data_IF_072643773021
#
_entry.id   IF_072643773021
#
_cell.length_a   1.000
_cell.length_b   1.000
_cell.length_c   1.000
_cell.angle_alpha   90.00
_cell.angle_beta   90.00
_cell.angle_gamma   90.00
#
_symmetry.space_group_name_H-M   'P 1'
#
loop_
_entity.id
_entity.type
_entity.pdbx_description
1 polymer ?
#
# COMPACT_ATOMS: atom_id res chain seq x y z
N UNK A 1 -7.09 -33.46 4.18
CA UNK A 1 -6.13 -34.05 5.36
C UNK A 1 -5.67 -32.46 5.35
N UNK A 2 -6.08 -32.25 6.70
CA UNK A 2 -5.60 -30.96 7.18
C UNK A 2 -4.03 -31.22 7.93
N UNK A 3 -2.90 -30.58 7.00
CA UNK A 3 -1.91 -31.04 7.36
C UNK A 3 -1.65 -29.92 8.09
N UNK A 4 -1.48 -30.04 9.52
CA UNK A 4 -0.81 -29.47 10.59
C UNK A 4 0.75 -28.64 10.18
N UNK A 5 0.45 -27.64 9.57
CA UNK A 5 1.54 -27.06 9.47
C UNK A 5 1.90 -26.07 10.29
N UNK A 6 3.33 -26.55 11.23
CA UNK A 6 4.12 -26.33 12.08
C UNK A 6 3.84 -25.19 12.16
N UNK A 7 3.51 -24.89 13.64
CA UNK A 7 2.93 -22.98 14.37
C UNK A 7 4.15 -22.05 13.39
N UNK A 8 5.71 -22.51 13.58
CA UNK A 8 6.48 -21.82 13.30
C UNK A 8 6.79 -21.11 11.70
N UNK A 9 5.54 -22.18 10.47
CA UNK A 9 5.07 -21.52 9.09
C UNK A 9 4.65 -20.50 9.22
N UNK A 10 3.48 -20.52 10.40
CA UNK A 10 2.31 -19.52 10.42
C UNK A 10 2.77 -18.31 11.16
N UNK A 11 3.79 -17.83 11.72
CA UNK A 11 4.58 -16.45 12.44
C UNK A 11 6.21 -16.41 12.31
N UNK A 12 6.45 -16.86 10.46
CA UNK A 12 7.86 -17.03 10.35
C UNK A 12 7.85 -15.73 10.80
N UNK A 13 7.28 -14.92 10.10
CA UNK A 13 7.68 -13.02 10.06
C UNK A 13 7.95 -12.76 10.83
N UNK A 14 6.78 -13.23 12.33
CA UNK A 14 7.43 -12.23 13.70
C UNK A 14 8.88 -13.11 14.44
N UNK A 15 9.14 -14.66 13.93
CA UNK A 15 10.43 -14.85 14.55
C UNK A 15 11.69 -14.23 13.79
N UNK A 16 11.26 -14.05 12.14
CA UNK A 16 12.37 -13.96 11.45
C UNK A 16 12.53 -12.39 12.00
N UNK A 17 11.92 -11.54 11.91
CA UNK A 17 12.18 -10.11 12.84
C UNK A 17 12.40 -10.38 14.32
N UNK A 18 12.18 -10.86 14.73
CA UNK A 18 12.43 -10.95 16.52
C UNK A 18 14.34 -11.74 16.80
N UNK A 19 14.07 -12.77 15.37
CA UNK A 19 15.76 -12.82 15.37
C UNK A 19 16.68 -11.62 14.95
N UNK A 20 16.32 -10.83 13.89
CA UNK A 20 16.81 -10.42 13.02
C UNK A 20 17.22 -8.89 14.16
N UNK A 21 16.06 -8.69 14.85
CA UNK A 21 16.19 -7.17 15.93
C UNK A 21 17.50 -7.61 16.80
N UNK A 22 16.81 -9.07 17.60
CA UNK A 22 17.79 -9.20 18.45
C UNK A 22 19.29 -9.96 18.12
N UNK A 23 19.92 -10.03 17.19
CA UNK A 23 21.08 -9.65 16.31
C UNK A 23 21.61 -8.57 16.05
N UNK A 24 20.46 -7.63 15.76
CA UNK A 24 20.90 -6.07 15.42
C UNK A 24 21.55 -5.53 16.64
N UNK A 25 20.49 -6.02 17.69
CA UNK A 25 20.41 -5.41 19.05
C UNK A 25 22.27 -6.39 19.31
N UNK A 26 22.75 -7.04 19.33
CA UNK A 26 24.52 -7.84 19.59
C UNK A 26 24.60 -6.72 18.78
N UNK A 27 24.42 -6.74 17.43
CA UNK A 27 25.94 -6.24 16.81
C UNK A 27 25.78 -4.52 17.51
N UNK A 28 24.89 -3.68 17.90
CA UNK A 28 24.77 -2.56 18.23
C UNK A 28 25.60 -2.34 19.71
N UNK A 29 25.30 -3.40 20.77
CA UNK A 29 26.28 -3.72 21.83
C UNK A 29 27.63 -3.77 21.92
N UNK A 30 28.07 -4.56 20.98
CA UNK A 30 29.36 -5.26 20.29
C UNK A 30 30.26 -3.66 19.73
N UNK A 31 29.38 -2.85 19.54
CA UNK A 31 30.12 -1.83 18.69
C UNK A 31 30.52 -1.75 17.07
N UNK A 32 30.11 -3.04 16.31
CA UNK A 32 30.14 -3.56 15.21
C UNK A 32 30.06 -2.31 13.85
N UNK A 33 28.82 -1.50 14.75
CA UNK A 33 28.25 -0.17 13.92
C UNK A 33 28.81 0.87 13.73
N UNK A 34 29.72 1.05 14.79
CA UNK A 34 30.60 2.50 15.09
C UNK A 34 31.21 2.69 14.11
N UNK A 35 31.50 2.27 12.89
CA UNK A 35 32.45 2.46 11.81
C UNK A 35 32.43 3.60 10.75
N UNK A 36 30.98 3.54 10.55
CA UNK A 36 30.57 4.68 9.70
C UNK A 36 29.51 5.21 9.96
N UNK A 37 29.37 6.22 9.51
CA UNK A 37 28.20 7.66 10.13
C UNK A 37 26.69 6.63 9.03
N UNK A 38 26.84 6.17 8.16
CA UNK A 38 25.45 5.55 7.32
C UNK A 38 25.62 4.38 8.34
N UNK A 39 25.98 3.23 9.13
CA UNK A 39 25.65 2.45 9.54
C UNK A 39 25.00 2.76 10.82
N UNK A 40 25.50 3.72 11.27
CA UNK A 40 24.99 4.20 12.65
C UNK A 40 23.66 4.79 12.11
N UNK A 41 23.68 5.76 11.32
CA UNK A 41 21.94 6.37 11.62
C UNK A 41 21.24 5.22 10.80
N UNK A 42 21.51 3.95 10.19
CA UNK A 42 20.76 2.93 9.44
C UNK A 42 20.41 1.34 9.95
N UNK A 43 21.51 1.00 10.68
CA UNK A 43 21.51 -0.65 11.40
C UNK A 43 21.69 -0.75 13.11
N UNK A 44 21.94 0.84 13.81
CA UNK A 44 21.73 0.70 15.25
C UNK A 44 20.24 0.79 15.76
N UNK A 45 19.86 0.17 16.75
CA UNK A 45 19.12 -0.16 17.05
C UNK A 45 18.54 0.81 18.47
N UNK A 46 19.41 1.67 19.07
CA UNK A 46 19.63 2.75 19.53
C UNK A 46 19.63 4.21 19.20
N UNK A 47 19.85 4.35 17.90
CA UNK A 47 19.96 5.14 17.01
C UNK A 47 18.97 6.53 17.31
N UNK A 48 17.55 6.27 17.71
CA UNK A 48 16.69 7.42 17.40
C UNK A 48 16.41 7.94 19.20
N UNK A 49 17.03 7.53 20.16
CA UNK A 49 17.06 8.18 21.25
C UNK A 49 15.35 8.36 21.64
N UNK A 50 14.81 7.81 21.04
CA UNK A 50 13.38 7.91 21.19
C UNK A 50 12.98 7.23 22.87
N UNK A 51 13.03 6.06 22.88
CA UNK A 51 12.74 5.27 24.01
C UNK A 51 12.80 6.03 25.16
N UNK A 52 13.57 6.98 25.22
CA UNK A 52 14.18 7.86 27.28
C UNK A 52 13.21 9.23 26.94
N UNK A 53 13.25 10.00 25.74
CA UNK A 53 12.34 10.93 25.34
C UNK A 53 10.54 10.44 25.15
N UNK A 54 9.89 9.63 24.73
CA UNK A 54 9.12 9.00 24.20
C UNK A 54 8.14 9.63 26.14
N UNK A 55 6.74 10.22 26.31
CA UNK A 55 5.99 9.95 27.56
C UNK A 55 5.34 8.71 27.66
N UNK A 56 5.04 7.92 28.42
CA UNK A 56 4.59 6.66 28.56
C UNK A 56 2.94 6.52 28.14
N UNK A 57 1.86 7.63 28.16
CA UNK A 57 0.90 7.80 27.54
C UNK A 57 0.63 9.17 26.96
N UNK A 58 0.23 8.84 25.62
CA UNK A 58 -0.18 9.93 24.78
C UNK A 58 -1.16 9.64 24.23
N UNK A 59 -2.28 10.29 23.85
CA UNK A 59 -3.44 10.50 23.44
C UNK A 59 -3.19 12.00 22.09
N UNK A 60 -3.28 11.49 20.68
CA UNK A 60 -3.21 12.38 19.62
C UNK A 60 -4.97 13.12 20.09
N UNK A 61 -5.03 14.23 19.88
CA UNK A 61 -6.45 15.42 20.20
C UNK A 61 -6.80 15.47 18.95
N UNK A 62 -7.62 15.83 18.39
CA UNK A 62 -8.04 16.69 16.79
C UNK A 62 -7.33 18.06 16.65
N UNK A 63 -6.57 18.57 16.02
CA UNK A 63 -6.40 19.81 16.06
C UNK A 63 -4.89 20.34 16.30
N UNK A 64 -4.36 18.94 17.18
CA UNK A 64 -3.40 19.33 18.10
C UNK A 64 -1.92 20.09 17.56
N UNK A 65 -2.15 20.04 16.04
CA UNK A 65 -0.87 20.93 15.38
C UNK A 65 -1.61 22.49 14.84
N UNK A 66 -2.51 22.40 15.39
CA UNK A 66 -3.26 24.20 14.53
C UNK A 66 -4.50 23.87 14.06
N UNK A 67 -5.22 25.04 13.45
CA UNK A 67 -6.30 25.03 12.52
C UNK A 67 -5.61 24.70 11.03
N UNK A 68 -6.78 24.04 10.79
CA UNK A 68 -6.59 23.69 9.08
C UNK A 68 -6.27 25.34 8.15
N UNK A 69 -5.17 25.57 7.74
CA UNK A 69 -4.57 26.75 6.43
C UNK A 69 -4.97 25.96 5.06
N UNK A 70 -5.95 26.68 4.62
CA UNK A 70 -6.23 26.04 3.13
C UNK A 70 -5.22 27.39 1.91
N UNK A 71 -4.24 26.43 1.25
CA UNK A 71 -3.60 27.21 0.48
C UNK A 71 -4.16 26.29 -0.81
N UNK A 72 -4.52 27.16 -1.55
CA UNK A 72 -5.11 26.35 -3.18
C UNK A 72 -4.15 25.40 -3.56
N UNK A 73 -2.80 25.45 -3.63
CA UNK A 73 -1.76 24.88 -4.42
C UNK A 73 -2.08 23.95 -3.92
N UNK A 74 -2.06 23.78 -2.48
CA UNK A 74 -1.55 22.42 -2.05
C UNK A 74 -2.41 21.16 -1.53
N UNK A 75 -3.92 22.13 -1.69
CA UNK A 75 -4.85 21.20 -1.83
C UNK A 75 -5.31 20.33 -3.10
N UNK A 76 -5.15 21.49 -4.08
CA UNK A 76 -4.85 20.42 -5.29
C UNK A 76 -3.94 19.14 -5.50
N UNK A 77 -2.55 19.31 -5.35
CA UNK A 77 -1.70 18.32 -5.03
C UNK A 77 -2.32 17.27 -3.93
N UNK A 78 -2.44 17.91 -3.48
CA UNK A 78 -3.23 16.77 -2.33
C UNK A 78 -4.42 15.71 -2.45
N UNK A 79 -5.30 16.85 -3.36
CA UNK A 79 -6.72 15.80 -3.93
C UNK A 79 -5.79 14.88 -5.34
N UNK A 80 -4.84 15.13 -6.00
CA UNK A 80 -4.26 14.25 -6.94
C UNK A 80 -3.47 13.16 -6.30
N UNK A 81 -2.66 13.42 -5.15
CA UNK A 81 -1.84 12.55 -4.49
C UNK A 81 -2.60 10.86 -3.80
N UNK A 82 -4.16 11.80 -3.52
CA UNK A 82 -5.15 10.81 -3.07
C UNK A 82 -5.76 10.20 -4.15
N UNK A 83 -5.62 10.38 -5.16
CA UNK A 83 -6.59 9.81 -6.42
C UNK A 83 -5.23 8.83 -6.53
N UNK A 84 -4.15 9.36 -6.95
CA UNK A 84 -2.93 8.36 -7.20
C UNK A 84 -2.84 7.38 -5.67
N UNK A 85 -2.86 7.43 -4.39
CA UNK A 85 -3.03 6.22 -3.71
C UNK A 85 -4.46 5.39 -4.17
N UNK A 86 -5.32 5.82 -4.86
CA UNK A 86 -6.72 5.15 -5.16
C UNK A 86 -6.50 4.29 -5.83
N UNK A 87 -5.54 4.70 -6.87
CA UNK A 87 -5.15 3.52 -7.69
C UNK A 87 -4.13 2.30 -7.54
N UNK A 88 -3.18 3.19 -6.65
CA UNK A 88 -2.12 1.86 -6.16
C UNK A 88 -3.41 0.84 -4.78
N UNK A 89 -4.03 1.54 -3.98
CA UNK A 89 -5.11 0.79 -3.56
C UNK A 89 -6.09 -0.63 -4.27
N UNK A 90 -6.15 0.02 -5.23
CA UNK A 90 -6.83 -1.18 -6.16
C UNK A 90 -6.44 -2.12 -6.39
N UNK A 91 -4.82 -2.02 -6.61
CA UNK A 91 -4.26 -3.32 -7.02
C UNK A 91 -4.30 -4.19 -5.53
N UNK A 92 -3.82 -3.46 -4.07
CA UNK A 92 -3.76 -3.94 -2.57
C UNK A 92 -5.16 -4.83 -2.82
N UNK A 93 -6.61 -4.33 -3.04
CA UNK A 93 -8.03 -4.50 -2.96
C UNK A 93 -8.02 -6.46 -4.05
N UNK A 94 -7.74 -5.98 -4.93
CA UNK A 94 -7.58 -7.24 -5.77
C UNK A 94 -6.73 -8.03 -5.41
N UNK A 95 -5.92 -8.09 -4.55
CA UNK A 95 -4.14 -9.11 -3.94
C UNK A 95 -5.01 -9.87 -3.19
N UNK A 96 -5.37 -8.87 -2.09
CA UNK A 96 -6.16 -8.97 -0.64
C UNK A 96 -7.36 -10.37 -1.26
N UNK A 97 -8.40 -9.96 -1.68
CA UNK A 97 -9.52 -11.01 -2.75
C UNK A 97 -8.83 -12.02 -3.55
N UNK A 98 -7.77 -12.30 -4.00
CA UNK A 98 -7.31 -13.36 -4.65
C UNK A 98 -6.54 -14.23 -3.37
N UNK A 99 -5.71 -13.70 -2.45
CA UNK A 99 -5.09 -14.76 -1.21
C UNK A 99 -6.14 -14.81 -0.41
N UNK A 100 -7.12 -14.17 0.27
CA UNK A 100 -8.48 -14.85 0.78
C UNK A 100 -9.41 -15.50 0.54
N UNK A 101 -8.93 -15.93 -0.91
CA UNK A 101 -10.03 -16.90 -1.60
C UNK A 101 -11.33 -16.31 -1.70
N UNK A 102 -11.54 -14.44 -2.11
CA UNK A 102 -12.57 -14.18 -2.27
C UNK A 102 -13.26 -13.94 -4.22
N UNK A 103 -14.17 -13.90 -4.47
CA UNK A 103 -14.60 -13.79 -5.33
C UNK A 103 -13.87 -12.16 -6.11
N UNK A 104 -13.90 -12.38 -7.12
CA UNK A 104 -13.53 -11.22 -7.56
C UNK A 104 -14.62 -10.07 -7.05
N UNK A 105 -13.02 -8.66 -7.36
CA UNK A 105 -13.61 -7.76 -6.57
C UNK A 105 -14.57 -7.05 -7.35
N UNK A 106 -15.96 -6.86 -7.51
CA UNK A 106 -16.89 -5.56 -8.00
C UNK A 106 -16.34 -4.25 -8.36
N UNK A 107 -16.54 -3.60 -8.99
CA UNK A 107 -16.25 -2.04 -8.92
C UNK A 107 -17.16 -1.29 -7.87
N UNK A 108 -18.10 -2.00 -7.71
CA UNK A 108 -18.88 -0.78 -6.57
C UNK A 108 -18.58 -1.01 -5.40
N UNK A 109 -17.86 -2.36 -4.96
CA UNK A 109 -17.36 -2.83 -3.30
C UNK A 109 -15.72 -1.98 -3.57
N UNK A 110 -15.31 -1.91 -4.57
CA UNK A 110 -14.43 -1.58 -4.62
C UNK A 110 -14.54 0.40 -4.42
N UNK A 111 -15.17 0.93 -5.32
CA UNK A 111 -15.50 2.18 -4.90
C UNK A 111 -15.96 2.67 -3.51
N UNK A 112 -16.79 1.74 -2.85
CA UNK A 112 -17.31 1.72 -1.58
C UNK A 112 -15.72 1.28 -0.45
N UNK A 113 -14.64 0.84 -0.99
CA UNK A 113 -13.82 0.26 -0.39
C UNK A 113 -12.43 1.86 -0.20
N UNK A 114 -12.66 2.43 -1.16
CA UNK A 114 -12.09 3.72 -1.38
C UNK A 114 -12.77 4.84 -0.67
N UNK A 115 -14.10 4.54 -0.63
CA UNK A 115 -14.62 5.68 0.28
C UNK A 115 -14.37 5.87 1.40
N UNK A 116 -13.95 4.79 2.05
CA UNK A 116 -13.83 4.32 3.58
C UNK A 116 -12.23 4.74 3.57
N UNK A 117 -11.07 4.77 3.25
CA UNK A 117 -10.05 5.12 2.69
C UNK A 117 -10.40 6.72 3.05
N UNK A 118 -11.30 7.38 1.95
CA UNK A 118 -10.87 8.80 2.11
C UNK A 118 -11.92 9.36 3.41
N UNK A 119 -12.42 8.59 4.30
CA UNK A 119 -13.28 8.74 5.83
C UNK A 119 -12.24 8.63 6.51
N UNK A 120 -11.09 7.49 6.22
CA UNK A 120 -9.72 7.69 7.37
C UNK A 120 -9.00 8.91 6.95
N UNK A 121 -8.74 9.30 5.74
CA UNK A 121 -7.81 10.21 5.42
C UNK A 121 -8.32 11.55 6.15
N UNK A 122 -9.56 11.79 5.96
CA UNK A 122 -10.11 13.38 6.86
C UNK A 122 -9.87 12.85 8.48
N UNK A 123 -10.47 12.22 8.81
CA UNK A 123 -10.09 11.88 10.56
C UNK A 123 -8.44 11.89 10.85
N UNK A 124 -7.42 11.24 10.21
CA UNK A 124 -6.44 11.05 10.31
C UNK A 124 -5.65 12.86 10.22
N UNK A 125 -6.17 13.41 8.88
CA UNK A 125 -5.95 15.19 8.81
C UNK A 125 -6.47 15.73 9.64
N UNK A 126 -7.48 15.32 10.26
CA UNK A 126 -7.71 16.24 11.91
C UNK A 126 -7.28 15.96 12.80
N UNK A 127 -6.62 15.02 13.21
CA UNK A 127 -5.29 14.06 14.13
C UNK A 127 -4.13 14.21 13.43
N UNK A 128 -4.31 15.45 12.63
CA UNK A 128 -2.38 15.59 12.13
C UNK A 128 -1.72 14.67 11.42
N UNK A 129 -2.39 13.72 10.66
CA UNK A 129 -1.40 12.72 9.88
C UNK A 129 -1.26 13.86 8.69
N UNK A 130 0.24 13.46 8.13
CA UNK A 130 0.70 14.12 7.50
C UNK A 130 0.94 13.50 5.68
N UNK A 131 0.55 12.38 5.72
CA UNK A 131 0.14 11.16 5.08
C UNK A 131 -1.24 10.96 5.02
N UNK A 132 -1.81 10.92 3.41
CA UNK A 132 -3.15 9.57 3.32
C UNK A 132 -3.05 8.38 4.00
N UNK A 133 -4.09 8.09 4.12
CA UNK A 133 -4.42 6.43 4.28
C UNK A 133 -4.54 5.90 2.69
N UNK A 134 -3.75 4.90 2.59
CA UNK A 134 -3.50 3.84 1.32
C UNK A 134 -4.46 2.36 2.20
N UNK A 135 -4.45 1.26 0.67
CA UNK A 135 -4.86 0.11 1.12
C UNK A 135 -3.46 -0.50 1.47
N UNK A 136 -2.84 -1.12 2.46
CA UNK A 136 -1.60 -1.62 2.85
C UNK A 136 -1.18 -2.68 2.08
N UNK A 137 -0.59 -2.65 1.02
CA UNK A 137 0.55 -3.81 0.44
C UNK A 137 0.82 -4.92 1.29
N UNK A 138 1.56 -4.50 2.15
CA UNK A 138 1.86 -5.40 3.46
C UNK A 138 0.83 -6.49 4.12
N UNK A 139 -0.24 -5.82 4.25
CA UNK A 139 -1.16 -6.72 4.86
C UNK A 139 -1.80 -7.66 3.61
N UNK A 140 -2.09 -7.66 2.84
CA UNK A 140 -2.18 -8.16 2.00
C UNK A 140 -1.22 -9.49 1.88
N UNK A 141 0.53 -9.08 1.36
CA UNK A 141 1.19 -9.91 1.16
C UNK A 141 1.41 -10.57 2.71
N UNK A 142 1.03 -10.22 4.04
CA UNK A 142 1.12 -11.16 5.30
C UNK A 142 -0.30 -12.17 4.97
N UNK A 143 -1.47 -11.76 4.47
CA UNK A 143 -2.38 -12.70 3.92
C UNK A 143 -2.09 -13.87 2.81
N UNK A 144 -0.92 -13.21 1.99
CA UNK A 144 -0.65 -14.47 1.24
C UNK A 144 0.50 -15.49 1.94
N UNK A 145 1.13 -15.03 2.58
CA UNK A 145 1.83 -15.72 3.70
C UNK A 145 1.03 -16.24 4.75
N UNK A 146 0.90 -16.25 5.91
CA UNK A 146 0.07 -16.54 6.81
C UNK A 146 -1.23 -18.00 6.17
N UNK A 147 -2.34 -17.42 5.35
CA UNK A 147 -3.54 -17.47 4.14
C UNK A 147 -4.50 -17.92 4.89
N UNK A 148 -4.79 -16.79 6.43
CA UNK A 148 -5.33 -16.54 7.09
C UNK A 148 -6.42 -15.07 6.38
N UNK A 149 -7.31 -15.52 5.82
CA UNK A 149 -8.16 -14.21 5.39
C UNK A 149 -9.41 -14.17 6.27
N UNK A 150 -9.24 -14.03 7.65
CA UNK A 150 -10.55 -13.81 8.37
C UNK A 150 -10.85 -12.38 9.05
N UNK A 151 -11.80 -11.82 8.71
CA UNK A 151 -12.09 -10.32 9.08
C UNK A 151 -11.56 -10.34 10.23
N UNK A 152 -11.81 -11.65 11.76
CA UNK A 152 -11.80 -10.69 13.08
C UNK A 152 -10.02 -10.50 13.71
N UNK A 153 -9.17 -11.41 12.57
CA UNK A 153 -7.48 -10.98 12.71
C UNK A 153 -7.32 -9.30 12.48
N UNK A 154 -8.52 -8.82 11.53
CA UNK A 154 -7.82 -7.41 11.09
C UNK A 154 -8.70 -6.51 12.39
N UNK A 155 -9.54 -7.02 12.54
CA UNK A 155 -10.72 -6.58 13.98
C UNK A 155 -9.89 -6.41 14.97
N UNK A 156 -8.99 -7.39 15.39
CA UNK A 156 -8.26 -7.30 16.41
C UNK A 156 -7.14 -7.03 16.57
N UNK A 157 -6.46 -7.05 15.66
CA UNK A 157 -5.30 -5.74 15.06
C UNK A 157 -5.39 -4.65 15.00
N UNK A 158 -6.90 -4.09 14.61
CA UNK A 158 -6.99 -2.55 14.97
C UNK A 158 -7.23 -2.00 16.36
N UNK A 159 -7.88 -3.43 17.16
CA UNK A 159 -7.68 -3.03 18.60
C UNK A 159 -6.61 -2.74 19.32
N UNK A 160 -6.13 -3.71 18.95
CA UNK A 160 -4.15 -3.44 19.24
C UNK A 160 -3.52 -2.58 18.63
N UNK A 161 -3.41 -1.84 17.97
CA UNK A 161 -3.17 -0.68 17.28
C UNK A 161 -3.62 0.25 18.27
N UNK A 162 -4.77 0.65 18.11
CA UNK A 162 -5.86 1.74 19.18
C UNK A 162 -4.81 1.59 20.38
N UNK A 163 -4.99 0.23 20.95
CA UNK A 163 -4.58 0.16 22.46
C UNK A 163 -2.76 0.57 22.37
N UNK A 164 -2.14 0.40 21.61
CA UNK A 164 -0.84 0.51 21.61
C UNK A 164 -0.55 2.13 21.25
N UNK A 165 -1.34 2.38 20.61
CA UNK A 165 -0.85 4.29 20.08
C UNK A 165 -0.91 5.02 20.99
N UNK A 166 -1.67 4.58 22.19
CA UNK A 166 -2.03 5.38 23.27
C UNK A 166 -0.77 5.29 24.07
N UNK A 167 0.08 4.21 24.49
CA UNK A 167 1.18 4.10 24.72
C UNK A 167 2.71 4.74 24.41
N UNK A 168 3.26 6.20 24.10
CA UNK A 168 4.00 6.60 23.12
C UNK A 168 5.44 5.35 22.91
N UNK A 169 5.77 4.98 24.46
CA UNK A 169 6.91 3.87 24.73
C UNK A 169 7.41 2.69 23.49
N UNK A 170 5.48 1.89 23.25
CA UNK A 170 5.74 1.43 22.80
C UNK A 170 5.64 1.83 21.20
N UNK A 171 5.04 2.85 20.56
CA UNK A 171 5.50 3.50 19.33
C UNK A 171 7.13 3.83 19.40
N UNK A 172 7.59 4.08 20.05
CA UNK A 172 9.44 4.35 20.00
C UNK A 172 9.71 3.34 19.94
N UNK A 173 9.60 2.09 20.71
CA UNK A 173 10.17 0.80 20.42
C UNK A 173 9.87 0.71 18.55
N UNK A 174 9.19 0.45 18.27
CA UNK A 174 8.62 0.14 16.95
C UNK A 174 9.29 0.84 16.02
N UNK A 175 9.46 2.36 16.49
CA UNK A 175 10.33 3.11 15.69
C UNK A 175 11.69 3.19 15.85
N UNK A 176 12.32 2.18 16.73
CA UNK A 176 13.92 1.95 16.63
C UNK A 176 14.09 1.04 15.92
N UNK A 177 13.51 -0.45 15.18
CA UNK A 177 13.42 -1.46 14.56
C UNK A 177 14.70 -0.62 13.39
N UNK A 178 15.57 -1.09 13.18
CA UNK A 178 16.22 -0.35 11.47
C UNK A 178 15.67 -0.79 10.69
N UNK A 179 15.83 -0.03 9.39
CA UNK A 179 15.34 0.27 8.34
C UNK A 179 15.55 -1.04 7.63
N UNK A 180 17.12 -1.75 7.34
CA UNK A 180 17.22 -2.85 6.82
C UNK A 180 16.41 -3.93 6.87
N UNK A 181 16.04 -3.81 8.70
CA UNK A 181 14.76 -5.41 8.49
C UNK A 181 13.81 -5.08 8.02
N UNK A 182 12.82 -3.65 7.84
CA UNK A 182 12.18 -3.54 7.09
C UNK A 182 12.03 -3.28 5.62
N UNK A 183 13.28 -3.04 5.25
CA UNK A 183 13.36 -3.18 3.69
C UNK A 183 13.40 -4.49 3.32
N UNK A 184 14.01 -5.28 3.73
CA UNK A 184 13.59 -7.01 3.73
C UNK A 184 12.41 -7.63 4.03
N UNK A 185 11.64 -6.93 4.75
CA UNK A 185 10.39 -7.48 4.91
C UNK A 185 9.46 -6.97 3.67
N UNK A 186 9.74 -5.90 3.42
CA UNK A 186 8.99 -5.00 2.27
C UNK A 186 9.11 -5.84 1.06
N UNK A 187 10.55 -6.25 0.27
CA UNK A 187 10.76 -7.37 -0.56
C UNK A 187 9.94 -8.09 -0.99
N UNK A 188 9.97 -9.30 0.42
CA UNK A 188 9.26 -10.56 0.05
C UNK A 188 7.77 -10.07 0.24
N UNK A 189 7.18 -9.13 1.12
CA UNK A 189 5.44 -8.73 0.97
C UNK A 189 4.75 -8.28 0.00
N UNK A 190 6.11 -7.31 -1.14
CA UNK A 190 5.56 -6.94 -2.37
C UNK A 190 6.11 -7.96 -3.10
N UNK A 191 6.96 -8.71 -3.19
CA UNK A 191 7.37 -10.06 -3.98
C UNK A 191 6.40 -10.67 -3.86
N UNK A 192 5.47 -11.30 -3.24
CA UNK A 192 3.93 -12.11 -2.61
C UNK A 192 2.65 -11.40 -3.30
N UNK A 193 2.98 -9.70 -3.35
CA UNK A 193 1.80 -9.31 -4.14
C UNK A 193 2.16 -9.20 -5.48
N UNK A 194 3.44 -8.56 -6.01
CA UNK A 194 3.63 -8.65 -7.25
C UNK A 194 2.75 -9.99 -8.17
N UNK A 195 3.46 -11.00 -7.88
CA UNK A 195 3.33 -12.86 -8.24
C UNK A 195 1.36 -12.53 -8.26
N UNK A 196 0.65 -11.86 -7.70
CA UNK A 196 -0.77 -11.99 -7.41
C UNK A 196 -1.13 -10.84 -9.23
N UNK A 197 -0.19 -10.34 -9.11
CA UNK A 197 -0.27 -8.65 -10.47
C UNK A 197 -0.11 -9.80 -11.54
N UNK A 198 1.07 -10.46 -11.77
CA UNK A 198 1.70 -11.58 -12.85
C UNK A 198 0.40 -12.74 -12.89
N UNK A 199 -0.28 -13.21 -11.92
CA UNK A 199 -0.93 -13.92 -12.34
C UNK A 199 -2.15 -13.90 -12.80
N UNK A 200 -2.76 -12.49 -13.10
CA UNK A 200 -3.83 -11.68 -13.71
C UNK A 200 -3.46 -11.74 -15.11
N UNK A 201 -2.38 -12.31 -15.86
CA UNK A 201 -1.83 -12.48 -16.78
C UNK A 201 -2.58 -13.28 -17.39
N UNK A 202 -2.53 -14.22 -16.59
CA UNK A 202 -3.05 -16.01 -17.21
C UNK A 202 -5.03 -15.56 -17.99
N UNK A 203 -5.26 -14.53 -17.72
CA UNK A 203 -6.55 -13.74 -18.69
C UNK A 203 -6.76 -12.82 -19.81
N UNK A 204 -5.19 -13.00 -19.96
CA UNK A 204 -5.03 -12.04 -21.54
C UNK A 204 -4.10 -12.98 -22.16
N UNK A 205 -4.67 -12.67 -23.52
CA UNK A 205 -4.17 -13.60 -24.54
C UNK A 205 -2.21 -13.05 -24.61
N UNK A 206 -1.55 -13.95 -23.81
CA UNK A 206 0.06 -13.56 -23.90
C UNK A 206 0.38 -14.27 -25.23
N UNK A 207 0.14 -14.31 -26.50
CA UNK A 207 0.38 -15.11 -28.00
C UNK A 207 0.32 -13.82 -28.19
N UNK A 208 -0.78 -12.49 -28.23
CA UNK A 208 -0.72 -11.94 -29.29
C UNK A 208 0.80 -10.64 -29.05
N UNK A 209 1.02 -10.51 -30.29
CA UNK A 209 2.25 -9.12 -30.35
C UNK A 209 1.89 -8.30 -29.67
N UNK A 210 0.56 -7.46 -29.71
CA UNK A 210 -0.09 -6.26 -29.04
C UNK A 210 0.20 -6.31 -27.30
N UNK A 211 -0.46 -7.82 -26.81
CA UNK A 211 -0.36 -7.75 -25.37
C UNK A 211 1.03 -7.88 -24.72
N UNK A 212 2.14 -8.04 -25.65
CA UNK A 212 3.50 -8.02 -25.04
C UNK A 212 3.87 -6.91 -25.05
N UNK A 213 3.30 -6.09 -26.31
CA UNK A 213 4.26 -5.05 -26.33
C UNK A 213 3.36 -4.01 -25.38
N UNK A 214 1.84 -3.93 -24.99
CA UNK A 214 1.94 -3.13 -23.93
C UNK A 214 1.90 -3.67 -23.06
N UNK A 215 2.87 -4.64 -22.44
CA UNK A 215 2.86 -5.20 -21.40
C UNK A 215 4.28 -4.47 -20.90
N UNK A 216 5.08 -4.82 -21.86
CA UNK A 216 6.35 -4.88 -22.28
C UNK A 216 6.97 -2.95 -21.66
N UNK A 217 6.20 -1.97 -22.31
CA UNK A 217 6.17 -0.69 -22.29
C UNK A 217 5.79 0.11 -20.88
N UNK A 218 4.57 -0.77 -20.46
CA UNK A 218 3.98 0.01 -19.47
C UNK A 218 4.96 -0.27 -18.48
N UNK A 219 5.25 -1.62 -18.12
CA UNK A 219 6.50 -2.08 -17.43
C UNK A 219 7.31 -1.17 -17.34
N UNK A 220 8.50 -1.10 -18.40
CA UNK A 220 9.43 -0.55 -18.58
C UNK A 220 9.52 0.78 -18.14
N UNK A 221 8.40 1.74 -18.68
CA UNK A 221 8.26 2.99 -18.35
C UNK A 221 7.58 3.61 -16.80
N UNK A 222 7.06 2.47 -16.49
CA UNK A 222 6.21 2.05 -15.08
C UNK A 222 7.23 2.46 -14.15
N UNK A 223 8.62 2.09 -14.59
CA UNK A 223 9.69 1.85 -14.01
C UNK A 223 10.54 2.57 -13.66
N UNK A 224 10.79 3.08 -14.83
CA UNK A 224 12.02 3.73 -15.25
C UNK A 224 11.49 5.49 -15.10
N UNK A 225 10.37 5.77 -15.90
CA UNK A 225 9.94 7.72 -15.52
C UNK A 225 9.83 7.64 -13.83
N UNK A 226 8.91 7.42 -13.02
CA UNK A 226 8.93 7.74 -11.54
C UNK A 226 10.69 7.89 -11.37
N UNK A 227 11.18 6.99 -11.07
CA UNK A 227 12.45 6.54 -10.73
C UNK A 227 13.68 7.86 -11.64
N UNK A 228 13.23 8.30 -12.75
CA UNK A 228 13.57 9.69 -13.38
C UNK A 228 13.29 11.07 -12.53
N UNK A 229 12.01 10.99 -12.61
CA UNK A 229 11.32 12.28 -12.13
C UNK A 229 11.63 12.30 -10.10
N UNK A 230 11.69 11.25 -9.52
CA UNK A 230 12.48 11.24 -8.12
C UNK A 230 13.59 11.86 -8.18
N UNK A 231 14.42 11.47 -8.70
CA UNK A 231 16.27 11.78 -8.74
C UNK A 231 16.21 13.19 -9.31
N UNK A 232 15.72 14.04 -10.23
CA UNK A 232 15.62 15.05 -10.38
C UNK A 232 14.50 15.77 -9.56
N UNK A 233 13.72 15.55 -8.88
CA UNK A 233 13.11 16.31 -8.24
C UNK A 233 13.59 16.73 -6.59
N UNK A 234 14.61 15.73 -6.06
CA UNK A 234 15.69 15.78 -4.73
C UNK A 234 16.83 17.03 -5.34
N UNK A 235 17.23 16.85 -6.66
CA UNK A 235 18.67 17.74 -7.03
C UNK A 235 17.96 19.17 -7.88
N UNK A 236 16.41 19.61 -8.18
CA UNK A 236 16.60 20.72 -8.99
C UNK A 236 14.72 20.49 -8.73
N UNK A 237 14.17 21.03 -7.55
CA UNK A 237 12.86 20.90 -7.97
C UNK A 237 11.98 20.39 -8.83
N UNK A 238 12.82 18.93 -9.55
CA UNK A 238 11.62 18.84 -10.35
C UNK A 238 11.91 18.89 -11.61
N UNK A 239 12.00 18.63 -12.94
CA UNK A 239 11.94 18.34 -14.39
C UNK A 239 11.71 19.44 -15.16
N UNK A 240 10.34 19.63 -14.28
CA UNK A 240 9.07 20.38 -14.74
C UNK A 240 9.17 22.31 -14.38
N UNK A 241 9.69 23.27 -14.80
CA UNK A 241 10.12 25.01 -14.81
C UNK A 241 8.99 25.57 -15.24
N UNK A 242 7.44 25.34 -14.78
CA UNK A 242 6.35 26.42 -15.31
C UNK A 242 6.67 27.37 -14.24
N UNK A 243 6.08 28.49 -14.67
CA UNK A 243 5.78 29.58 -14.07
C UNK A 243 4.95 29.35 -12.64
N UNK A 244 4.20 28.07 -12.81
CA UNK A 244 3.02 27.57 -12.16
C UNK A 244 3.46 26.41 -11.31
N UNK A 245 4.03 27.17 -10.08
CA UNK A 245 4.49 25.84 -8.87
C UNK A 245 3.47 24.78 -8.86
N UNK A 246 2.01 25.06 -8.29
CA UNK A 246 1.49 24.10 -8.10
C UNK A 246 0.78 23.23 -8.87
N UNK A 247 1.33 23.49 -10.11
CA UNK A 247 0.92 22.71 -11.69
C UNK A 247 1.77 21.23 -12.18
N UNK A 248 3.38 21.93 -11.72
CA UNK A 248 4.72 21.08 -11.45
C UNK A 248 4.61 20.23 -10.40
N UNK A 249 4.29 20.72 -8.93
CA UNK A 249 3.74 19.56 -8.12
C UNK A 249 2.76 18.29 -8.59
N UNK A 250 1.55 19.30 -9.21
CA UNK A 250 0.53 18.04 -9.45
C UNK A 250 1.20 17.24 -10.23
N UNK A 251 1.63 17.37 -11.62
CA UNK A 251 2.46 16.67 -12.57
C UNK A 251 3.28 15.84 -12.30
N UNK A 252 4.15 16.01 -10.96
CA UNK A 252 5.24 15.22 -10.49
C UNK A 252 4.96 14.26 -9.46
N UNK A 253 3.71 14.45 -8.91
CA UNK A 253 3.20 13.56 -7.72
C UNK A 253 2.50 12.32 -8.68
N UNK A 254 1.62 12.52 -9.33
CA UNK A 254 1.29 11.57 -10.98
C UNK A 254 2.70 10.97 -11.33
N UNK A 255 3.64 10.98 -11.81
CA UNK A 255 4.84 10.81 -12.46
C UNK A 255 5.72 10.08 -11.87
N UNK A 256 6.11 10.79 -10.34
CA UNK A 256 6.30 9.69 -9.64
C UNK A 256 6.25 8.18 -8.91
N UNK A 257 4.63 8.50 -9.48
CA UNK A 257 3.90 7.32 -8.76
C UNK A 257 4.28 5.77 -9.79
N UNK A 258 4.72 4.46 -9.39
CA UNK A 258 5.13 3.93 -10.66
C UNK A 258 3.66 3.30 -10.57
N UNK A 259 3.03 2.87 -10.23
CA UNK A 259 1.53 2.05 -10.48
C UNK A 259 0.89 3.26 -11.27
N UNK A 260 0.99 4.43 -11.01
CA UNK A 260 -0.26 5.76 -12.20
C UNK A 260 0.45 5.34 -13.53
N UNK A 261 1.57 5.83 -13.56
CA UNK A 261 2.53 5.47 -14.89
C UNK A 261 2.05 4.37 -15.57
N UNK A 262 2.35 3.39 -14.57
CA UNK A 262 2.10 2.24 -15.81
C UNK A 262 0.97 1.95 -15.94
N UNK A 263 0.01 2.09 -15.16
CA UNK A 263 -1.67 2.26 -15.44
C UNK A 263 -1.99 3.17 -16.90
N UNK A 264 -1.54 4.60 -16.49
CA UNK A 264 -1.25 5.24 -17.40
C UNK A 264 -1.18 4.84 -18.98
N UNK A 265 -0.09 4.59 -18.93
CA UNK A 265 1.09 4.07 -20.33
C UNK A 265 -0.26 2.95 -20.54
N UNK A 266 -0.41 2.07 -20.11
CA UNK A 266 -1.08 0.51 -20.72
C UNK A 266 -2.59 0.73 -20.96
N UNK A 267 -3.03 1.41 -20.42
CA UNK A 267 -4.63 2.40 -20.84
C UNK A 267 -4.31 3.37 -22.19
N UNK A 268 -3.55 3.97 -22.02
CA UNK A 268 -2.68 5.03 -23.87
C UNK A 268 -3.01 3.68 -24.67
N UNK A 269 -1.86 3.01 -24.53
CA UNK A 269 -1.52 1.46 -25.57
C UNK A 269 -2.46 0.79 -25.94
N UNK A 270 -3.63 0.56 -24.81
CA UNK A 270 -4.81 -0.19 -24.66
C UNK A 270 -5.59 0.21 -25.56
N UNK A 271 -6.37 1.56 -25.15
CA UNK A 271 -7.10 2.35 -26.09
C UNK A 271 -6.53 3.28 -27.46
N UNK A 272 -5.09 2.66 -28.22
CA UNK A 272 -4.74 3.56 -29.60
C UNK A 272 -4.47 2.73 -30.39
N UNK A 273 -3.87 1.13 -29.82
CA UNK A 273 -3.36 -0.07 -30.71
C UNK A 273 -4.88 -0.93 -31.03
N UNK A 274 -5.59 -1.18 -32.11
CA UNK A 274 -6.16 -1.69 -32.90
C UNK A 274 -6.61 -2.97 -31.62
N UNK A 275 -7.95 -3.73 -31.62
CA UNK A 275 -7.81 -5.29 -31.03
C UNK A 275 -8.56 -6.29 -31.79
N UNK A 276 -8.04 -7.04 -31.45
CA UNK A 276 -8.85 -8.58 -32.02
C UNK A 276 -9.95 -8.91 -30.95
N UNK A 277 -10.53 -9.31 -31.33
CA UNK A 277 -11.58 -9.89 -30.49
C UNK A 277 -11.13 -10.64 -29.50
N UNK A 278 -11.25 -10.98 -27.99
CA UNK A 278 -10.72 -11.19 -26.38
C UNK A 278 -9.02 -11.80 -26.22
N UNK A 279 -8.36 -10.53 -26.73
CA UNK A 279 -7.11 -10.09 -26.34
C UNK A 279 -7.20 -9.65 -24.66
N UNK A 280 -7.74 -8.45 -24.29
CA UNK A 280 -7.60 -7.75 -23.27
C UNK A 280 -8.12 -8.67 -22.06
N UNK A 281 -8.51 -9.76 -21.73
CA UNK A 281 -9.11 -10.12 -20.74
C UNK A 281 -10.48 -10.02 -20.49
N UNK A 282 -10.79 -9.22 -21.10
CA UNK A 282 -12.50 -8.22 -20.83
C UNK A 282 -13.73 -9.21 -20.52
N UNK A 283 -13.89 -10.02 -21.41
CA UNK A 283 -14.87 -11.19 -21.59
C UNK A 283 -14.98 -11.74 -20.61
N UNK A 284 -13.32 -11.91 -19.69
CA UNK A 284 -13.43 -13.02 -18.65
C UNK A 284 -14.08 -11.69 -17.48
N UNK A 285 -13.87 -10.94 -17.19
CA UNK A 285 -13.58 -9.94 -16.09
C UNK A 285 -15.09 -9.15 -16.14
N UNK A 286 -16.19 -9.39 -17.22
CA UNK A 286 -17.14 -8.49 -17.32
C UNK A 286 -18.52 -9.45 -16.26
N UNK A 287 -17.72 -10.41 -16.69
CA UNK A 287 -18.96 -11.85 -15.76
C UNK A 287 -18.84 -10.83 -14.62
N UNK A 288 -17.85 -10.75 -13.67
CA UNK A 288 -17.70 -9.92 -11.79
C UNK A 288 -17.96 -8.86 -12.19
N UNK A 289 -18.50 -7.54 -13.29
CA UNK A 289 -18.81 -6.35 -13.32
C UNK A 289 -19.83 -5.87 -12.55
N UNK A 290 -20.83 -6.84 -12.25
CA UNK A 290 -22.13 -6.45 -11.69
C UNK A 290 -22.32 -7.34 -10.45
N UNK A 291 -22.25 -6.21 -9.58
CA UNK A 291 -22.44 -6.67 -7.95
C UNK A 291 -23.90 -7.03 -7.53
N UNK A 292 -24.08 -8.58 -7.22
CA UNK A 292 -25.19 -9.06 -6.78
C UNK A 292 -26.09 -10.29 -7.86
N UNK A 293 -25.16 -10.33 -9.37
CA UNK A 293 -25.16 -11.55 -9.99
C UNK A 293 -24.69 -12.60 -9.56
N UNK A 294 -23.86 -12.81 -8.78
CA UNK A 294 -22.94 -14.03 -7.48
C UNK A 294 -23.81 -14.09 -6.82
N UNK A 295 -24.39 -14.79 -6.11
CA UNK A 295 -24.91 -14.97 -4.48
C UNK A 295 -23.67 -14.67 -3.47
N UNK A 296 -22.67 -15.38 -3.94
CA UNK A 296 -21.14 -15.13 -3.00
C UNK A 296 -20.94 -14.42 -2.46
N UNK A 297 -21.13 -13.14 -3.74
CA UNK A 297 -20.35 -11.45 -3.25
C UNK A 297 -21.44 -10.54 -2.49
N UNK A 298 -22.46 -11.20 -1.93
CA UNK A 298 -23.47 -10.62 -0.65
C UNK A 298 -22.51 -11.35 0.50
N UNK A 299 -22.53 -12.58 0.70
CA UNK A 299 -21.31 -13.07 1.45
C UNK A 299 -20.31 -12.63 2.17
N UNK A 300 -19.00 -12.16 1.12
CA UNK A 300 -17.59 -12.29 0.99
C UNK A 300 -17.69 -10.85 1.71
N UNK A 301 -18.65 -9.57 0.56
CA UNK A 301 -18.36 -8.51 0.76
C UNK A 301 -19.26 -7.93 1.91
N UNK A 302 -19.94 -8.39 2.69
CA UNK A 302 -20.82 -7.60 4.06
C UNK A 302 -20.56 -6.57 4.63
N UNK A 303 -20.92 -5.47 4.74
CA UNK A 303 -20.03 -4.79 5.96
C UNK A 303 -20.48 -5.14 7.49
N UNK A 304 -19.95 -5.12 8.49
CA UNK A 304 -20.18 -5.56 9.67
C UNK A 304 -21.74 -4.34 10.19
N UNK A 305 -21.82 -4.51 11.04
CA UNK A 305 -23.02 -3.88 11.53
C UNK A 305 -24.77 -3.41 11.10
N UNK A 306 -24.56 -4.38 9.62
CA UNK A 306 -25.57 -3.86 8.66
C UNK A 306 -24.97 -2.38 7.95
N UNK A 307 -23.62 -1.92 8.10
CA UNK A 307 -23.46 -0.73 7.34
C UNK A 307 -23.67 -0.56 6.00
N UNK A 308 -23.86 -1.90 5.57
CA UNK A 308 -24.64 -2.55 3.64
C UNK A 308 -25.65 -1.50 3.66
N UNK A 309 -26.58 -0.60 4.73
CA UNK A 309 -27.72 -0.26 4.34
C UNK A 309 -27.20 1.52 4.37
N UNK A 310 -26.13 1.71 4.75
CA UNK A 310 -25.98 3.22 4.87
C UNK A 310 -24.81 3.55 3.93
N UNK A 311 -24.03 2.29 3.15
CA UNK A 311 -23.13 2.15 2.00
C UNK A 311 -23.09 1.13 1.47
N UNK A 312 -24.45 1.07 0.26
CA UNK A 312 -24.62 -0.14 -0.26
C UNK A 312 -23.76 -0.04 -1.34
N UNK A 313 -23.40 -2.01 -2.35
CA UNK A 313 -22.61 -1.53 -3.08
C UNK A 313 -23.63 -1.63 -4.28
N UNK A 314 -23.70 -0.68 -5.00
CA UNK A 314 -24.79 -0.25 -5.75
C UNK A 314 -24.24 -1.28 -7.59
#
# INVERSE_FOLDING_TARGET
>A
MTSKKPICDRFVVLFSVSIAWTCAGILTWSGAYNKSTDTLNTCRTDHSGLIHGAPWIYVPYPFQWGTPTFDVGEVITMIVASFVSSIESTGSFSASARYGSATPVPPSVLSRGIGWLGVGTFIGGMCGNVTGFAASIENSGALALTRVGSRRVIQISAAFMIFFSVFGKFGAFFASIPLPIFSALYCILLGCVSSVGLGHLQFCNLNSFRTKIILGLSFSLGLSLPQFFREHWVSNHGPMHTHAKWFDNMVSVVLMSHASVAVMIAVILDCTITHGKNENGKEWWEKFAVYGKDVRSDEFYKLPWKLNKLFPAL
#
